data_IF_814103978525
#
_entry.id   IF_814103978525
#
_cell.length_a   1.000
_cell.length_b   1.000
_cell.length_c   1.000
_cell.angle_alpha   90.00
_cell.angle_beta   90.00
_cell.angle_gamma   90.00
#
_symmetry.space_group_name_H-M   'P 1'
#
loop_
_entity.id
_entity.type
_entity.pdbx_description
1 polymer ?
#
# COMPACT_ATOMS: atom_id res chain seq x y z
N UNK A 1 -15.81 -24.00 -22.26
CA UNK A 1 -16.51 -22.87 -22.37
C UNK A 1 -15.67 -22.14 -23.60
N UNK A 2 -15.81 -21.77 -24.41
CA UNK A 2 -15.20 -21.17 -26.02
C UNK A 2 -15.39 -19.86 -25.24
N UNK A 3 -13.75 -19.29 -25.54
CA UNK A 3 -14.02 -17.63 -25.30
C UNK A 3 -14.93 -16.75 -26.11
N UNK A 4 -15.69 -16.99 -27.64
CA UNK A 4 -17.02 -16.84 -27.67
C UNK A 4 -17.91 -16.76 -26.84
N UNK A 5 -17.96 -17.68 -26.46
CA UNK A 5 -19.60 -18.19 -25.63
C UNK A 5 -19.39 -17.58 -24.04
N UNK A 6 -18.09 -17.36 -23.47
CA UNK A 6 -17.37 -16.41 -22.54
C UNK A 6 -18.03 -14.81 -22.67
N UNK A 7 -17.69 -14.44 -23.72
CA UNK A 7 -17.72 -13.01 -24.42
C UNK A 7 -19.80 -13.11 -24.92
N UNK A 8 -20.14 -13.87 -25.15
CA UNK A 8 -21.99 -13.93 -25.65
C UNK A 8 -22.94 -13.97 -24.06
N UNK A 9 -22.27 -14.82 -23.43
CA UNK A 9 -22.87 -14.72 -21.77
C UNK A 9 -22.84 -13.58 -20.82
N UNK A 10 -21.54 -13.25 -21.47
CA UNK A 10 -20.94 -11.58 -20.09
C UNK A 10 -21.67 -10.31 -21.19
N UNK A 11 -22.26 -10.39 -22.52
CA UNK A 11 -22.96 -9.35 -23.74
C UNK A 11 -24.37 -9.48 -22.79
N UNK A 12 -24.88 -10.67 -22.43
CA UNK A 12 -26.66 -10.99 -21.44
C UNK A 12 -26.36 -9.98 -20.56
N UNK A 13 -25.22 -9.88 -19.64
CA UNK A 13 -25.40 -9.57 -18.19
C UNK A 13 -24.98 -7.91 -18.15
N UNK A 14 -24.40 -7.54 -19.39
CA UNK A 14 -23.39 -6.46 -19.03
C UNK A 14 -24.65 -5.48 -18.50
N UNK A 15 -25.49 -5.31 -19.08
CA UNK A 15 -26.55 -4.54 -19.02
C UNK A 15 -27.16 -4.05 -17.61
N UNK A 16 -27.22 -4.79 -16.89
CA UNK A 16 -27.09 -4.92 -15.64
C UNK A 16 -26.14 -4.35 -14.31
N UNK A 17 -25.13 -4.11 -15.14
CA UNK A 17 -24.16 -3.20 -14.24
C UNK A 17 -23.25 -2.12 -14.74
N UNK A 18 -23.05 -1.55 -13.79
CA UNK A 18 -21.93 -0.18 -14.23
C UNK A 18 -20.70 -0.50 -14.72
N UNK A 19 -20.74 -1.47 -14.58
CA UNK A 19 -18.80 -1.90 -15.32
C UNK A 19 -19.21 -3.49 -15.90
N UNK A 20 -18.19 -3.74 -16.60
CA UNK A 20 -18.05 -4.59 -17.11
C UNK A 20 -15.95 -4.97 -17.15
N UNK A 21 -15.66 -6.06 -16.25
CA UNK A 21 -13.82 -6.62 -16.70
C UNK A 21 -13.81 -7.83 -17.04
N UNK A 22 -12.83 -7.81 -17.85
CA UNK A 22 -12.54 -8.73 -18.87
C UNK A 22 -10.92 -9.40 -18.89
N UNK A 23 -10.54 -9.93 -17.90
CA UNK A 23 -9.30 -10.61 -18.12
C UNK A 23 -8.87 -12.00 -19.11
N UNK A 24 -8.09 -11.60 -19.37
CA UNK A 24 -7.39 -12.41 -20.16
C UNK A 24 -5.77 -12.77 -20.09
N UNK A 25 -5.51 -14.30 -19.65
CA UNK A 25 -3.71 -14.42 -19.10
C UNK A 25 -4.18 -15.96 -20.38
N UNK A 26 -2.46 -15.09 -21.23
CA UNK A 26 -2.47 -16.24 -22.11
C UNK A 26 -2.02 -16.27 -23.53
N UNK A 27 -2.00 -16.50 -24.45
CA UNK A 27 -1.38 -16.99 -26.05
C UNK A 27 -2.38 -15.66 -26.96
N UNK A 28 -1.58 -14.46 -27.57
CA UNK A 28 -2.02 -13.77 -28.12
C UNK A 28 -1.04 -13.36 -29.20
N UNK A 29 -1.91 -13.20 -30.81
CA UNK A 29 -1.01 -13.29 -32.04
C UNK A 29 -1.86 -12.20 -32.75
N UNK A 30 -0.88 -12.21 -33.77
CA UNK A 30 -1.26 -11.21 -34.84
C UNK A 30 -1.68 -12.11 -36.13
N UNK A 31 -2.76 -11.50 -36.89
CA UNK A 31 -2.89 -12.96 -38.05
C UNK A 31 -3.92 -12.03 -38.94
N UNK A 32 -3.04 -11.72 -40.40
CA UNK A 32 -3.68 -11.05 -41.34
C UNK A 32 -4.44 -9.70 -40.53
N UNK A 33 -3.41 -9.13 -40.13
CA UNK A 33 -3.74 -7.11 -38.91
C UNK A 33 -4.37 -7.43 -37.80
N UNK A 34 -5.14 -8.77 -37.50
CA UNK A 34 -6.06 -8.99 -36.48
C UNK A 34 -5.04 -9.12 -35.17
N UNK A 35 -5.68 -8.90 -33.90
CA UNK A 35 -5.33 -9.53 -32.83
C UNK A 35 -6.03 -10.32 -32.21
N UNK A 36 -5.69 -11.56 -31.99
CA UNK A 36 -6.26 -12.61 -31.99
C UNK A 36 -6.08 -13.56 -30.70
N UNK A 37 -6.97 -13.64 -29.67
CA UNK A 37 -6.58 -14.66 -28.37
C UNK A 37 -7.08 -15.91 -28.52
N UNK A 38 -6.38 -16.78 -27.93
CA UNK A 38 -6.07 -18.09 -28.03
C UNK A 38 -6.65 -18.93 -27.10
N UNK A 39 -8.01 -19.82 -27.44
CA UNK A 39 -7.90 -20.88 -26.17
C UNK A 39 -6.84 -21.85 -26.21
N UNK A 40 -7.29 -22.73 -24.96
CA UNK A 40 -6.20 -23.36 -24.41
C UNK A 40 -5.91 -24.59 -25.11
N UNK A 41 -7.26 -25.59 -26.39
CA UNK A 41 -7.04 -26.38 -27.06
C UNK A 41 -6.55 -25.92 -28.37
N UNK A 42 -6.24 -24.63 -28.95
CA UNK A 42 -5.67 -23.75 -29.97
C UNK A 42 -4.07 -24.32 -30.20
N UNK A 43 -4.10 -25.10 -31.50
CA UNK A 43 -2.77 -25.50 -31.66
C UNK A 43 -2.25 -24.35 -32.76
N UNK A 44 -0.82 -24.00 -32.43
CA UNK A 44 -1.02 -22.78 -32.42
C UNK A 44 0.40 -23.05 -33.47
N UNK A 45 0.59 -24.18 -33.83
CA UNK A 45 1.43 -24.60 -34.85
C UNK A 45 0.97 -25.15 -36.35
N UNK A 46 -0.36 -24.56 -35.91
CA UNK A 46 -1.50 -25.14 -37.27
C UNK A 46 -1.46 -23.99 -38.33
N UNK A 47 -1.70 -24.37 -39.54
CA UNK A 47 -1.16 -23.22 -40.86
C UNK A 47 -2.13 -21.99 -39.98
N UNK A 48 -1.94 -20.70 -40.76
CA UNK A 48 -2.54 -19.51 -39.90
C UNK A 48 -3.91 -19.37 -39.85
N UNK A 49 -4.28 -19.87 -41.28
CA UNK A 49 -5.76 -20.14 -41.58
C UNK A 49 -6.90 -20.69 -40.47
N UNK A 50 -6.42 -21.63 -40.56
CA UNK A 50 -6.81 -22.67 -39.35
C UNK A 50 -6.80 -22.15 -37.79
N UNK A 51 -5.41 -21.35 -37.29
CA UNK A 51 -5.53 -20.89 -36.46
C UNK A 51 -6.40 -19.35 -36.29
N UNK A 52 -6.07 -18.83 -37.35
CA UNK A 52 -7.68 -17.48 -37.30
C UNK A 52 -9.09 -17.84 -37.05
N UNK A 53 -9.30 -19.44 -37.75
CA UNK A 53 -10.46 -19.79 -37.72
C UNK A 53 -10.97 -20.45 -36.37
N UNK A 54 -10.30 -21.03 -35.29
CA UNK A 54 -10.26 -21.85 -33.92
C UNK A 54 -9.72 -20.35 -32.84
N UNK A 55 -9.88 -19.14 -33.17
CA UNK A 55 -8.75 -18.37 -32.11
C UNK A 55 -9.82 -17.59 -32.19
N UNK A 56 -10.32 -16.55 -31.19
CA UNK A 56 -10.99 -14.95 -30.84
C UNK A 56 -10.10 -13.70 -31.46
N UNK A 57 -10.66 -13.30 -32.49
CA UNK A 57 -10.43 -12.11 -32.78
C UNK A 57 -10.90 -10.59 -31.57
N UNK A 58 -9.90 -9.99 -31.65
CA UNK A 58 -9.91 -8.88 -30.67
C UNK A 58 -11.18 -8.20 -30.74
N UNK A 59 -11.14 -7.73 -32.10
CA UNK A 59 -12.18 -7.01 -33.11
C UNK A 59 -13.30 -7.48 -32.71
N UNK A 60 -13.73 -8.72 -32.32
CA UNK A 60 -14.88 -8.66 -32.00
C UNK A 60 -15.82 -8.69 -30.58
N UNK A 61 -14.39 -8.98 -29.86
CA UNK A 61 -14.77 -8.24 -28.28
C UNK A 61 -15.45 -6.99 -28.62
N UNK A 62 -13.96 -5.97 -29.38
CA UNK A 62 -14.20 -4.64 -29.42
C UNK A 62 -15.71 -4.18 -30.09
N UNK A 63 -16.09 -4.84 -30.96
CA UNK A 63 -17.13 -4.94 -31.36
C UNK A 63 -18.80 -5.04 -30.65
N UNK A 64 -18.97 -5.88 -29.65
CA UNK A 64 -19.43 -6.33 -28.81
C UNK A 64 -19.80 -5.33 -27.33
N UNK A 65 -18.79 -4.48 -27.03
CA UNK A 65 -18.84 -4.09 -25.90
C UNK A 65 -19.07 -2.46 -26.96
N UNK A 66 -18.74 -1.98 -27.67
CA UNK A 66 -19.26 -1.12 -28.52
C UNK A 66 -21.56 -1.08 -28.33
N UNK A 67 -21.96 -1.92 -28.53
CA UNK A 67 -23.52 -1.87 -27.89
C UNK A 67 -23.61 -1.72 -26.54
N UNK A 68 -22.61 -0.91 -25.50
CA UNK A 68 -23.01 -0.93 -24.30
C UNK A 68 -22.07 0.56 -23.90
N UNK A 69 -22.80 1.72 -24.55
CA UNK A 69 -22.04 2.68 -24.46
C UNK A 69 -22.11 3.32 -23.07
N UNK A 70 -22.78 3.16 -21.84
CA UNK A 70 -23.21 3.90 -20.50
C UNK A 70 -22.10 3.06 -19.71
N UNK A 71 -21.86 2.13 -20.16
CA UNK A 71 -21.30 1.24 -19.57
C UNK A 71 -19.58 1.12 -19.27
N UNK A 72 -19.00 0.96 -18.29
CA UNK A 72 -17.14 1.25 -18.39
C UNK A 72 -16.76 -0.65 -18.71
N UNK A 73 -15.88 -0.92 -19.32
CA UNK A 73 -15.50 -1.49 -19.79
C UNK A 73 -13.94 -1.91 -19.61
N UNK A 74 -13.64 -2.87 -19.02
CA UNK A 74 -12.18 -2.91 -18.49
C UNK A 74 -11.43 -4.41 -19.18
N UNK A 75 -10.73 -4.08 -20.22
CA UNK A 75 -10.04 -5.01 -20.85
C UNK A 75 -8.37 -5.23 -20.42
N UNK A 76 -8.28 -6.54 -19.79
CA UNK A 76 -7.01 -6.46 -19.16
C UNK A 76 -5.86 -8.15 -19.71
N UNK A 77 -5.55 -7.87 -20.92
CA UNK A 77 -5.05 -8.56 -21.33
C UNK A 77 -3.03 -8.81 -21.08
N UNK A 78 -3.01 -9.91 -20.45
CA UNK A 78 -1.73 -10.73 -20.15
C UNK A 78 -1.48 -11.63 -21.05
N UNK A 79 -0.94 -11.12 -22.36
CA UNK A 79 -0.50 -12.26 -22.94
C UNK A 79 0.37 -11.65 -24.05
N UNK A 80 1.40 -12.48 -24.85
CA UNK A 80 2.24 -11.89 -25.67
C UNK A 80 1.64 -11.52 -26.82
N UNK A 81 2.86 -10.71 -27.50
CA UNK A 81 1.96 -9.74 -28.97
C UNK A 81 3.03 -10.42 -29.58
N UNK A 82 2.66 -11.21 -29.82
CA UNK A 82 3.76 -12.12 -30.85
C UNK A 82 3.56 -12.38 -32.51
N UNK A 83 3.83 -12.24 -33.58
CA UNK A 83 3.50 -12.31 -35.11
C UNK A 83 3.46 -14.03 -35.59
N UNK A 84 2.51 -14.64 -35.62
CA UNK A 84 2.62 -15.61 -35.86
C UNK A 84 2.41 -15.66 -37.68
N UNK A 85 3.64 -16.32 -38.16
CA UNK A 85 3.35 -16.73 -39.84
C UNK A 85 4.62 -15.33 -40.63
N UNK A 86 5.72 -15.59 -40.89
CA UNK A 86 6.18 -14.91 -41.98
C UNK A 86 7.69 -14.51 -41.78
N UNK A 87 8.95 -14.97 -42.22
CA UNK A 87 9.71 -14.61 -42.26
C UNK A 87 9.74 -12.87 -42.77
N UNK A 88 9.93 -11.67 -41.97
CA UNK A 88 9.76 -10.54 -42.75
C UNK A 88 8.54 -9.64 -42.35
N UNK A 89 7.21 -10.26 -42.33
CA UNK A 89 6.52 -8.86 -42.06
C UNK A 89 6.45 -8.21 -40.35
N UNK A 90 6.26 -6.70 -41.20
CA UNK A 90 6.85 -5.91 -39.73
C UNK A 90 6.05 -6.14 -38.72
N UNK A 91 6.75 -5.39 -37.75
CA UNK A 91 6.44 -5.53 -35.88
C UNK A 91 5.10 -4.51 -35.52
N UNK A 92 4.47 -4.48 -36.06
CA UNK A 92 3.06 -3.79 -36.15
C UNK A 92 1.80 -4.21 -35.39
N UNK A 93 1.71 -3.94 -34.44
CA UNK A 93 0.37 -4.59 -33.72
C UNK A 93 -1.06 -3.58 -34.73
N UNK A 94 -1.99 -4.11 -34.88
CA UNK A 94 -2.86 -3.26 -35.27
C UNK A 94 -3.32 -2.32 -34.88
N UNK A 95 -3.75 -1.09 -34.51
CA UNK A 95 -4.31 -0.08 -34.16
C UNK A 95 -5.76 -0.31 -33.47
N UNK A 96 -5.95 -0.72 -32.29
CA UNK A 96 -7.15 -0.76 -31.54
C UNK A 96 -8.08 0.19 -31.33
N UNK A 97 -9.26 0.60 -31.72
CA UNK A 97 -9.89 1.72 -31.27
C UNK A 97 -10.57 0.51 -29.81
N UNK A 98 -10.28 1.71 -29.13
CA UNK A 98 -11.45 1.19 -27.58
C UNK A 98 -12.65 1.79 -27.48
N UNK A 99 -13.58 0.77 -27.57
CA UNK A 99 -14.76 1.40 -27.53
C UNK A 99 -15.02 2.69 -26.58
N UNK A 100 -16.04 3.66 -26.56
CA UNK A 100 -16.38 4.75 -25.86
C UNK A 100 -16.47 4.16 -24.58
N UNK A 101 -16.19 4.53 -23.72
CA UNK A 101 -15.93 4.47 -22.04
C UNK A 101 -15.12 3.04 -21.46
N UNK A 102 -14.09 3.12 -21.78
CA UNK A 102 -13.03 1.53 -21.95
C UNK A 102 -12.13 1.88 -21.62
N UNK A 103 -11.57 0.67 -21.22
CA UNK A 103 -9.74 0.68 -21.22
C UNK A 103 -9.16 -0.42 -21.51
N UNK A 104 -8.42 -0.95 -22.55
CA UNK A 104 -7.68 -1.77 -22.73
C UNK A 104 -6.91 -1.58 -22.35
N UNK A 105 -6.11 -2.72 -21.73
CA UNK A 105 -4.48 -2.72 -20.84
C UNK A 105 -3.59 -3.81 -21.46
N UNK A 106 -2.98 -4.19 -22.07
CA UNK A 106 -1.90 -4.81 -22.32
C UNK A 106 -0.61 -4.70 -21.65
N UNK A 107 -0.20 -6.04 -21.39
CA UNK A 107 0.93 -6.32 -20.23
C UNK A 107 2.40 -6.22 -21.03
N UNK A 108 2.74 -5.95 -21.98
CA UNK A 108 3.19 -5.54 -22.99
C UNK A 108 3.53 -4.69 -24.31
N UNK A 109 4.31 -3.94 -24.60
CA UNK A 109 3.88 -3.23 -26.08
C UNK A 109 4.39 -4.37 -27.18
N UNK A 110 3.69 -3.50 -28.34
CA UNK A 110 3.89 -4.16 -29.11
C UNK A 110 5.01 -5.35 -30.11
N UNK A 111 4.91 -6.21 -30.11
CA UNK A 111 5.79 -7.08 -30.42
C UNK A 111 7.18 -7.49 -29.34
N UNK A 112 6.99 -7.09 -28.45
CA UNK A 112 7.51 -7.34 -27.04
C UNK A 112 6.71 -8.69 -26.36
N UNK A 113 7.26 -9.73 -25.90
CA UNK A 113 6.58 -10.98 -25.06
C UNK A 113 6.68 -10.41 -23.77
N UNK A 114 5.30 -11.20 -23.05
CA UNK A 114 5.08 -10.93 -21.41
C UNK A 114 6.14 -11.87 -20.48
N UNK A 115 6.62 -11.66 -19.87
CA UNK A 115 7.36 -12.55 -18.84
C UNK A 115 6.94 -12.94 -17.94
N UNK A 116 7.37 -14.58 -17.68
CA UNK A 116 6.69 -14.83 -16.20
C UNK A 116 7.71 -15.08 -15.11
N UNK A 117 6.72 -15.01 -14.24
CA UNK A 117 7.61 -14.95 -13.35
C UNK A 117 7.57 -16.41 -12.42
N UNK A 118 8.75 -16.69 -12.72
CA UNK A 118 8.64 -18.28 -12.44
C UNK A 118 8.47 -18.73 -10.82
N UNK A 119 8.62 -18.00 -10.03
CA UNK A 119 8.60 -17.80 -8.22
C UNK A 119 7.27 -17.68 -8.01
N UNK A 120 6.01 -16.98 -8.43
CA UNK A 120 5.07 -16.65 -7.77
C UNK A 120 4.09 -17.03 -8.49
N UNK A 121 3.88 -18.16 -9.28
CA UNK A 121 2.69 -18.26 -9.98
C UNK A 121 2.20 -17.61 -11.16
N UNK A 122 2.25 -16.30 -11.20
CA UNK A 122 1.69 -15.36 -12.32
C UNK A 122 2.86 -14.83 -12.56
N UNK A 123 2.49 -14.23 -14.21
CA UNK A 123 3.44 -13.40 -15.07
C UNK A 123 3.93 -11.89 -14.07
N UNK A 124 5.06 -11.23 -14.40
CA UNK A 124 5.23 -9.93 -13.71
C UNK A 124 3.95 -8.88 -13.82
N UNK A 125 3.49 -9.08 -15.02
CA UNK A 125 2.43 -7.96 -15.03
C UNK A 125 1.29 -8.12 -14.23
N UNK A 126 0.89 -9.01 -13.76
CA UNK A 126 0.00 -10.22 -12.93
C UNK A 126 -0.46 -9.31 -11.90
N UNK A 127 1.55 -10.05 -11.04
CA UNK A 127 1.88 -9.46 -9.70
C UNK A 127 2.28 -7.98 -9.68
N UNK A 128 2.29 -7.20 -10.43
CA UNK A 128 2.01 -5.88 -10.61
C UNK A 128 0.67 -5.47 -10.59
N UNK A 129 0.03 -6.08 -11.03
CA UNK A 129 -1.69 -5.45 -11.47
C UNK A 129 -2.40 -5.28 -10.08
N UNK A 130 -2.42 -6.64 -9.54
CA UNK A 130 -2.48 -7.21 -8.12
C UNK A 130 -2.55 -6.67 -6.80
N UNK A 131 -0.86 -6.08 -7.23
CA UNK A 131 -0.75 -5.54 -6.21
C UNK A 131 -1.11 -3.89 -6.04
N UNK A 132 -1.32 -3.32 -7.40
CA UNK A 132 -1.61 -2.16 -7.14
C UNK A 132 -3.50 -1.54 -7.31
N UNK A 133 -3.96 -2.82 -7.80
CA UNK A 133 -5.46 -2.52 -8.25
C UNK A 133 -5.91 -2.96 -6.89
N UNK A 134 -5.21 -3.48 -5.79
CA UNK A 134 -5.92 -3.56 -4.61
C UNK A 134 -5.73 -2.10 -3.61
N UNK A 135 -4.96 -1.54 -3.96
CA UNK A 135 -5.12 0.09 -3.96
C UNK A 135 -6.28 0.65 -3.60
N UNK A 136 -6.79 1.24 -2.60
CA UNK A 136 -8.00 2.03 -2.56
C UNK A 136 -8.14 3.25 -2.90
N UNK A 137 -8.86 3.86 -3.95
CA UNK A 137 -8.99 5.31 -4.51
C UNK A 137 -8.07 5.48 -5.30
N UNK A 138 -7.17 4.90 -5.88
CA UNK A 138 -6.07 5.04 -7.05
C UNK A 138 -6.76 4.89 -8.23
N UNK A 139 -7.07 6.17 -8.83
CA UNK A 139 -7.53 5.80 -10.56
C UNK A 139 -6.80 5.09 -11.42
N UNK A 140 -7.81 4.13 -12.48
CA UNK A 140 -7.23 2.97 -13.02
C UNK A 140 -5.89 3.18 -14.18
N UNK A 141 -6.06 4.81 -14.49
CA UNK A 141 -5.01 5.16 -15.34
C UNK A 141 -3.60 5.50 -14.54
N UNK A 142 -3.96 5.70 -12.93
CA UNK A 142 -2.80 5.99 -11.95
C UNK A 142 -2.47 4.52 -11.57
N UNK A 143 -3.11 3.60 -11.46
CA UNK A 143 -2.82 2.16 -11.39
C UNK A 143 -2.01 1.65 -12.43
N UNK A 144 -2.42 1.56 -13.40
CA UNK A 144 -1.86 1.02 -14.76
C UNK A 144 -0.25 2.17 -14.87
N UNK A 145 -0.58 3.27 -14.44
CA UNK A 145 0.66 3.73 -14.43
C UNK A 145 2.27 3.40 -13.86
N UNK A 146 2.03 3.06 -12.67
CA UNK A 146 2.38 2.15 -11.11
C UNK A 146 3.04 1.04 -11.30
N UNK A 147 2.06 0.63 -12.28
CA UNK A 147 2.14 -1.36 -12.50
C UNK A 147 3.41 -0.76 -14.03
N UNK A 148 3.13 -0.14 -14.76
CA UNK A 148 4.35 0.35 -16.15
C UNK A 148 5.56 0.63 -15.47
N UNK A 149 5.72 1.84 -14.14
CA UNK A 149 6.92 1.68 -13.44
C UNK A 149 7.60 0.60 -12.83
N UNK A 150 7.05 -0.26 -12.11
CA UNK A 150 6.74 -1.40 -11.13
C UNK A 150 7.86 -2.14 -12.52
N UNK A 151 6.88 -2.61 -13.64
CA UNK A 151 7.70 -3.59 -14.16
C UNK A 151 8.80 -3.11 -14.86
N UNK A 152 8.92 -1.63 -15.59
CA UNK A 152 9.88 -0.88 -15.70
C UNK A 152 11.02 -1.35 -15.23
N UNK A 153 11.51 -1.22 -13.71
CA UNK A 153 11.96 -1.31 -13.03
C UNK A 153 12.76 -3.15 -12.59
N UNK A 154 11.85 -3.84 -12.51
CA UNK A 154 12.18 -5.25 -12.57
C UNK A 154 12.52 -5.68 -13.88
N UNK A 155 11.99 -5.51 -14.90
CA UNK A 155 12.41 -6.04 -16.19
C UNK A 155 13.30 -5.50 -16.95
N UNK A 156 13.98 -4.53 -16.33
CA UNK A 156 15.31 -3.30 -16.68
C UNK A 156 14.61 -2.83 -18.22
N UNK A 157 13.57 -2.59 -18.14
CA UNK A 157 13.04 -1.45 -18.92
C UNK A 157 12.58 -2.83 -20.60
N UNK A 158 12.65 -4.33 -20.42
CA UNK A 158 12.25 -5.01 -21.84
C UNK A 158 11.10 -5.42 -21.29
N UNK A 159 9.96 -4.92 -20.50
CA UNK A 159 8.77 -5.20 -20.66
C UNK A 159 8.11 -3.86 -20.25
N UNK A 160 7.12 -3.07 -21.19
CA UNK A 160 6.64 -2.13 -20.69
C UNK A 160 4.86 -2.16 -21.38
N UNK A 161 4.31 -2.30 -20.23
CA UNK A 161 2.68 -2.28 -20.23
C UNK A 161 2.35 -1.10 -21.26
N UNK A 162 1.24 -1.57 -21.99
CA UNK A 162 0.23 -0.15 -22.74
C UNK A 162 -1.01 -0.50 -22.70
N UNK A 163 -1.30 0.75 -22.80
CA UNK A 163 -3.20 1.16 -22.66
C UNK A 163 -3.89 2.14 -23.49
N UNK A 164 -4.81 1.34 -23.76
CA UNK A 164 -5.92 2.28 -24.48
C UNK A 164 -6.98 2.91 -23.94
N UNK A 165 -7.39 4.02 -23.67
CA UNK A 165 -8.17 4.28 -22.88
C UNK A 165 -9.08 5.78 -23.70
N UNK A 166 -10.49 5.43 -23.04
CA UNK A 166 -11.42 6.48 -23.70
C UNK A 166 -12.44 6.82 -22.18
N UNK A 167 -11.87 6.61 -21.18
CA UNK A 167 -13.01 6.56 -20.03
C UNK A 167 -12.79 8.26 -20.17
N UNK A 168 -14.07 8.69 -19.85
CA UNK A 168 -14.67 9.86 -19.17
C UNK A 168 -14.73 10.64 -18.20
N UNK A 169 -14.71 9.07 -16.81
CA UNK A 169 -14.65 9.65 -15.61
C UNK A 169 -13.56 8.91 -15.43
N UNK A 170 -13.56 9.45 -13.76
CA UNK A 170 -12.75 8.30 -13.00
C UNK A 170 -12.90 7.07 -12.53
N UNK A 171 -12.39 5.62 -12.66
CA UNK A 171 -12.69 4.50 -11.98
C UNK A 171 -11.84 4.24 -11.29
N UNK A 172 -12.13 3.22 -10.11
CA UNK A 172 -11.37 2.46 -9.42
C UNK A 172 -11.73 1.04 -9.17
N UNK A 173 -10.48 0.97 -9.52
CA UNK A 173 -10.88 -1.27 -8.89
C UNK A 173 -11.02 -1.50 -7.94
N UNK A 174 -10.81 -0.37 -6.70
CA UNK A 174 -11.37 -0.53 -5.77
C UNK A 174 -11.75 0.69 -4.93
N UNK A 175 -12.56 1.17 -5.20
CA UNK A 175 -13.38 2.24 -5.15
C UNK A 175 -14.05 2.83 -3.53
N UNK A 176 -13.10 1.96 -2.67
CA UNK A 176 -13.52 1.29 -1.16
C UNK A 176 -13.97 2.05 -0.65
N UNK A 177 -15.60 2.57 0.03
CA UNK A 177 -16.05 3.28 0.32
C UNK A 177 -15.08 3.85 1.59
N UNK A 178 -14.52 5.01 1.30
CA UNK A 178 -13.62 5.18 2.50
C UNK A 178 -14.58 5.86 3.49
N UNK A 179 -14.35 5.49 4.53
CA UNK A 179 -13.64 5.82 5.42
C UNK A 179 -13.70 7.92 5.32
N UNK A 180 -14.52 8.20 4.90
CA UNK A 180 -14.69 9.27 4.07
C UNK A 180 -14.35 10.49 5.43
N UNK A 181 -12.91 10.53 4.76
CA UNK A 181 -11.55 11.15 6.13
C UNK A 181 -12.61 11.43 7.49
N UNK A 182 -13.12 11.00 8.08
CA UNK A 182 -13.97 11.16 9.39
C UNK A 182 -13.14 12.19 10.16
N UNK A 183 -13.19 13.53 9.77
CA UNK A 183 -12.75 14.21 10.83
C UNK A 183 -13.29 14.32 12.00
N UNK A 184 -12.50 13.44 12.81
CA UNK A 184 -12.66 13.68 14.77
C UNK A 184 -12.91 15.27 15.33
N UNK A 185 -13.49 15.31 16.27
CA UNK A 185 -13.88 16.57 16.77
C UNK A 185 -12.38 16.75 16.97
N UNK A 186 -12.16 17.83 17.66
CA UNK A 186 -10.74 18.83 17.92
C UNK A 186 -10.28 18.02 19.51
N UNK A 187 -11.61 17.47 19.96
CA UNK A 187 -11.78 17.19 21.57
C UNK A 187 -11.37 15.57 21.21
N UNK A 188 -11.71 15.05 20.24
CA UNK A 188 -11.38 13.89 20.07
C UNK A 188 -9.80 13.33 19.51
N UNK A 189 -9.37 14.41 19.19
CA UNK A 189 -7.79 14.44 18.67
C UNK A 189 -7.26 14.73 19.86
N UNK A 190 -7.47 15.91 20.97
CA UNK A 190 -6.96 15.94 22.12
C UNK A 190 -6.98 14.94 23.34
N UNK A 191 -8.07 14.08 22.86
CA UNK A 191 -8.55 13.36 24.44
C UNK A 191 -8.72 13.82 25.83
N UNK A 192 -8.34 15.35 25.78
CA UNK A 192 -8.49 16.13 26.92
C UNK A 192 -9.91 16.75 26.93
N UNK A 193 -10.42 16.77 27.86
CA UNK A 193 -11.92 17.21 28.18
C UNK A 193 -13.14 16.33 26.99
N UNK A 194 -13.06 15.13 26.46
CA UNK A 194 -13.83 14.63 25.48
C UNK A 194 -15.05 14.22 26.21
N UNK A 195 -15.92 14.71 25.83
CA UNK A 195 -17.74 14.49 26.34
C UNK A 195 -18.07 13.31 25.80
N UNK A 196 -18.17 12.54 26.15
CA UNK A 196 -18.85 10.58 25.72
C UNK A 196 -20.67 11.05 25.89
N UNK A 197 -21.37 10.48 25.05
CA UNK A 197 -22.75 10.37 25.87
C UNK A 197 -23.41 9.57 26.95
N UNK A 198 -24.20 10.52 27.50
CA UNK A 198 -24.35 10.79 28.65
C UNK A 198 -24.77 8.20 29.57
N UNK A 199 -24.82 7.48 28.34
CA UNK A 199 -25.48 6.34 28.87
C UNK A 199 -24.45 5.27 28.06
N UNK A 200 -23.05 6.42 27.38
CA UNK A 200 -21.71 5.57 26.70
C UNK A 200 -21.35 4.77 27.72
N UNK A 201 -21.49 3.24 27.32
CA UNK A 201 -20.28 2.74 28.39
C UNK A 201 -18.89 2.41 27.85
N UNK A 202 -18.58 3.41 27.32
CA UNK A 202 -16.67 3.47 26.40
C UNK A 202 -16.22 4.33 27.33
N UNK A 203 -17.13 5.31 28.16
CA UNK A 203 -16.20 6.58 29.29
C UNK A 203 -15.60 5.47 30.12
N UNK A 204 -16.75 4.80 30.94
CA UNK A 204 -16.01 3.53 32.25
C UNK A 204 -14.64 2.93 31.56
N UNK A 205 -14.78 2.34 30.21
CA UNK A 205 -13.58 1.63 29.49
C UNK A 205 -12.41 2.75 29.67
N UNK A 206 -12.65 3.43 28.84
CA UNK A 206 -11.45 4.49 28.67
C UNK A 206 -11.05 5.17 30.47
N UNK A 207 -12.09 5.54 31.12
CA UNK A 207 -11.69 5.76 32.49
C UNK A 207 -10.90 4.58 33.21
N UNK A 208 -11.02 3.53 32.91
CA UNK A 208 -10.33 2.32 33.40
C UNK A 208 -9.16 1.56 32.58
N UNK A 209 -8.54 2.43 31.32
CA UNK A 209 -7.53 2.22 30.45
C UNK A 209 -6.44 3.40 31.18
N UNK A 210 -7.17 4.98 31.39
CA UNK A 210 -6.43 6.12 31.93
C UNK A 210 -5.61 5.33 33.55
N UNK A 211 -6.55 4.34 33.84
CA UNK A 211 -5.82 4.25 35.66
C UNK A 211 -4.38 3.94 35.44
N UNK A 212 -3.60 3.30 34.40
CA UNK A 212 -2.54 3.18 34.63
C UNK A 212 -1.84 2.09 35.75
N UNK A 213 -3.73 1.38 36.26
CA UNK A 213 -3.70 0.04 37.08
C UNK A 213 -3.91 -0.88 36.37
N UNK A 214 -3.15 -2.12 36.31
CA UNK A 214 -3.67 -3.18 35.35
C UNK A 214 -4.75 -4.36 36.34
N UNK A 215 -4.96 -3.65 37.64
CA UNK A 215 -6.38 -3.95 38.12
C UNK A 215 -7.84 -3.17 37.59
N UNK A 216 -7.62 -2.35 36.99
CA UNK A 216 -8.66 -1.61 36.16
C UNK A 216 -8.13 -1.62 34.89
N UNK A 217 -7.09 -1.56 34.54
CA UNK A 217 -6.72 -1.61 33.17
C UNK A 217 -7.11 -3.41 31.98
N UNK A 218 -7.56 -4.36 33.21
CA UNK A 218 -7.80 -5.65 32.42
C UNK A 218 -9.00 -5.78 32.20
N UNK A 219 -9.83 -5.67 33.10
CA UNK A 219 -11.57 -5.54 33.29
C UNK A 219 -11.95 -4.50 31.82
N UNK A 220 -11.37 -3.30 32.11
CA UNK A 220 -11.92 -2.23 30.96
C UNK A 220 -11.63 -2.96 29.75
N UNK A 221 -10.54 -3.27 29.09
CA UNK A 221 -10.53 -3.40 27.56
C UNK A 221 -11.03 -5.19 27.33
N UNK A 222 -11.64 -5.89 28.61
CA UNK A 222 -12.33 -6.60 28.17
C UNK A 222 -13.89 -6.05 27.55
N UNK A 223 -14.42 -5.42 28.22
CA UNK A 223 -15.62 -5.09 28.22
C UNK A 223 -15.45 -4.45 26.82
N UNK A 224 -14.82 -3.56 26.34
CA UNK A 224 -14.94 -3.52 24.20
C UNK A 224 -16.26 -4.29 24.21
N UNK A 225 -15.72 -5.66 24.24
CA UNK A 225 -16.83 -6.88 23.69
C UNK A 225 -18.35 -6.17 23.88
N UNK A 226 -18.42 -5.87 25.02
CA UNK A 226 -20.03 -5.74 25.64
C UNK A 226 -20.15 -4.12 25.10
N UNK A 227 -19.35 -3.21 24.24
CA UNK A 227 -20.01 -1.99 23.54
C UNK A 227 -20.99 -2.33 22.69
N UNK A 228 -22.36 -1.68 22.57
CA UNK A 228 -23.40 -1.62 21.70
C UNK A 228 -22.94 -0.41 20.22
N UNK A 229 -21.87 -1.37 19.28
CA UNK A 229 -21.76 -0.46 18.25
C UNK A 229 -22.33 0.62 17.57
N UNK A 230 -23.55 -0.23 17.28
CA UNK A 230 -24.52 0.40 16.64
C UNK A 230 -24.90 2.30 17.43
N UNK A 231 -24.99 2.46 18.70
CA UNK A 231 -24.92 3.42 19.36
C UNK A 231 -23.49 4.37 19.51
N UNK A 232 -22.35 3.84 19.19
CA UNK A 232 -21.41 4.00 19.41
C UNK A 232 -21.28 4.86 18.47
N UNK A 233 -20.36 6.58 18.83
CA UNK A 233 -20.02 7.42 17.84
C UNK A 233 -18.46 7.10 17.67
N UNK A 234 -18.28 7.07 15.95
CA UNK A 234 -17.21 7.81 15.59
C UNK A 234 -16.20 8.38 16.54
N UNK A 235 -16.37 9.18 16.96
CA UNK A 235 -15.34 9.67 18.09
C UNK A 235 -14.97 8.56 19.38
N UNK A 236 -15.92 8.78 19.80
CA UNK A 236 -16.17 7.83 21.21
C UNK A 236 -15.09 6.80 20.37
N UNK A 237 -15.19 5.88 19.51
CA UNK A 237 -14.39 4.95 19.33
C UNK A 237 -12.80 4.99 19.24
N UNK A 238 -12.92 6.33 18.27
CA UNK A 238 -11.75 6.71 18.03
C UNK A 238 -10.80 7.22 19.52
N UNK A 239 -11.30 7.68 20.80
CA UNK A 239 -10.89 8.09 21.21
C UNK A 239 -10.74 6.85 22.72
N UNK A 240 -11.60 5.96 21.84
CA UNK A 240 -11.19 4.24 22.80
C UNK A 240 -9.33 4.06 22.55
N UNK A 241 -9.62 3.66 21.23
CA UNK A 241 -8.55 3.76 20.33
C UNK A 241 -7.59 3.95 20.88
N UNK A 242 -7.41 5.32 20.65
CA UNK A 242 -6.33 6.08 21.63
C UNK A 242 -5.71 5.21 22.79
N UNK A 243 -6.91 5.47 23.59
CA UNK A 243 -6.80 4.70 25.54
C UNK A 243 -5.74 3.62 25.41
N UNK A 244 -6.86 2.36 24.22
CA UNK A 244 -5.93 1.06 24.43
C UNK A 244 -4.78 0.88 24.05
N UNK A 245 -4.29 1.61 22.65
CA UNK A 245 -2.90 1.75 22.69
C UNK A 245 -2.17 2.45 23.71
N UNK A 246 -2.24 3.17 24.14
CA UNK A 246 -1.89 4.18 25.20
C UNK A 246 -1.69 3.31 26.50
N UNK A 247 -2.37 2.28 26.98
CA UNK A 247 -2.47 1.32 27.74
C UNK A 247 -1.34 0.14 27.50
N UNK A 248 -1.09 -0.20 25.92
CA UNK A 248 -0.63 -1.20 25.38
C UNK A 248 0.89 -0.70 25.46
N UNK A 249 1.16 0.33 25.00
CA UNK A 249 2.41 1.05 25.07
C UNK A 249 3.02 1.22 26.64
N UNK A 250 1.89 1.23 27.44
CA UNK A 250 2.39 1.49 29.15
C UNK A 250 2.49 -0.07 29.49
N UNK A 251 3.09 -1.27 28.55
CA UNK A 251 2.80 -2.06 29.11
C UNK A 251 1.44 -3.08 29.99
N UNK A 252 0.37 -2.97 29.27
CA UNK A 252 -1.19 -3.57 29.50
C UNK A 252 -1.17 -5.04 28.47
N UNK A 253 -0.21 -5.97 29.58
CA UNK A 253 -0.91 -7.15 28.52
C UNK A 253 -2.05 -7.40 28.31
N UNK A 254 -3.01 -7.08 28.83
CA UNK A 254 -4.76 -7.43 28.26
C UNK A 254 -4.72 -6.77 27.31
N UNK A 255 -4.32 -4.97 27.15
CA UNK A 255 -4.16 -4.67 26.14
C UNK A 255 -3.36 -4.69 25.02
N UNK A 256 -2.25 -5.77 24.84
CA UNK A 256 -1.51 -6.48 23.84
C UNK A 256 -2.11 -7.46 23.41
N UNK A 257 -3.23 -8.63 23.79
CA UNK A 257 -3.55 -9.22 23.71
C UNK A 257 -5.50 -9.35 23.09
N UNK A 258 -5.95 -8.02 23.50
CA UNK A 258 -6.52 -7.21 22.32
C UNK A 258 -6.55 -6.72 20.93
N UNK A 259 -5.09 -6.15 21.06
CA UNK A 259 -4.69 -5.54 20.02
C UNK A 259 -4.20 -7.30 18.97
N UNK A 260 -3.66 -7.92 19.48
CA UNK A 260 -3.22 -9.13 18.85
C UNK A 260 -4.45 -10.31 18.09
N UNK A 261 -5.29 -9.73 19.36
CA UNK A 261 -6.55 -10.92 18.23
C UNK A 261 -7.69 -9.88 17.90
N UNK A 262 -7.34 -8.27 17.12
CA UNK A 262 -8.35 -7.74 17.04
C UNK A 262 -9.31 -7.70 15.79
N UNK A 263 -7.95 -7.96 14.58
CA UNK A 263 -8.90 -8.35 13.45
C UNK A 263 -9.70 -9.49 13.24
N UNK A 264 -9.23 -10.25 13.93
CA UNK A 264 -10.35 -11.63 14.19
C UNK A 264 -11.31 -11.40 14.99
N UNK A 265 -11.94 -10.68 15.47
CA UNK A 265 -12.85 -10.39 16.67
C UNK A 265 -14.03 -10.02 16.18
N UNK A 266 -14.80 -10.87 15.74
CA UNK A 266 -15.77 -10.64 15.50
C UNK A 266 -16.77 -10.15 15.89
N UNK A 267 -16.66 -9.51 17.32
CA UNK A 267 -17.79 -9.00 17.96
C UNK A 267 -17.70 -7.38 17.67
N UNK A 268 -16.90 -7.27 16.92
CA UNK A 268 -16.80 -5.46 16.51
C UNK A 268 -17.04 -5.50 15.27
N UNK A 269 -17.76 -4.84 14.56
CA UNK A 269 -17.93 -4.73 13.48
C UNK A 269 -16.90 -4.26 12.69
N UNK A 270 -16.84 -3.94 11.53
CA UNK A 270 -15.79 -3.49 10.33
C UNK A 270 -15.54 -2.12 10.20
N UNK A 271 -16.94 -1.14 10.72
CA UNK A 271 -16.57 0.52 10.38
C UNK A 271 -16.03 0.44 11.90
N UNK A 272 -16.56 -0.15 13.27
CA UNK A 272 -16.29 0.20 14.30
C UNK A 272 -14.62 -0.45 14.49
N UNK A 273 -13.94 -0.91 13.50
CA UNK A 273 -12.83 -1.62 13.93
C UNK A 273 -12.09 -0.54 12.99
N UNK A 274 -12.16 0.12 12.32
CA UNK A 274 -11.88 1.27 11.69
C UNK A 274 -11.58 2.59 12.89
N UNK A 275 -12.93 2.84 12.85
CA UNK A 275 -12.39 4.22 13.86
C UNK A 275 -11.33 3.83 15.37
N UNK A 276 -11.46 2.39 15.72
CA UNK A 276 -10.97 2.08 16.90
C UNK A 276 -9.41 2.29 16.51
N UNK A 277 -9.08 1.31 15.27
CA UNK A 277 -7.69 1.29 14.66
C UNK A 277 -7.33 2.79 14.15
N UNK A 278 -8.19 3.46 13.95
CA UNK A 278 -7.62 5.28 13.58
C UNK A 278 -7.29 5.67 15.19
N UNK A 279 -7.63 5.59 16.22
CA UNK A 279 -7.61 5.97 17.54
C UNK A 279 -5.89 5.70 17.83
N UNK A 280 -5.80 4.20 17.53
CA UNK A 280 -4.29 3.70 17.90
C UNK A 280 -3.44 4.02 17.15
N UNK A 281 -3.67 4.10 16.07
CA UNK A 281 -2.45 4.57 14.70
C UNK A 281 -2.24 5.70 15.03
N UNK A 282 -2.74 6.56 15.59
CA UNK A 282 -3.31 8.17 16.11
C UNK A 282 -2.30 8.78 17.23
N UNK A 283 -2.43 7.48 17.88
CA UNK A 283 -1.28 8.08 19.74
C UNK A 283 -0.32 7.32 19.50
N UNK A 284 0.02 6.58 18.34
CA UNK A 284 1.52 6.69 17.76
C UNK A 284 2.30 7.63 17.49
N UNK A 285 1.66 8.72 16.77
CA UNK A 285 2.66 9.90 15.91
C UNK A 285 1.99 10.64 16.43
N UNK A 286 1.21 11.53 16.68
CA UNK A 286 0.32 12.32 17.55
C UNK A 286 0.10 12.38 18.61
N UNK A 287 0.62 13.75 19.36
CA UNK A 287 -0.19 14.03 20.97
C UNK A 287 -1.32 14.49 21.19
N UNK A 288 -1.51 14.91 22.54
CA UNK A 288 -3.03 15.60 22.83
C UNK A 288 -2.89 17.02 21.87
N UNK A 289 -1.82 17.59 21.87
CA UNK A 289 -1.80 18.72 21.16
C UNK A 289 -2.13 18.90 19.58
N UNK A 290 -2.14 17.59 18.97
CA UNK A 290 -2.71 17.36 18.00
C UNK A 290 -1.09 17.81 17.00
N UNK A 291 -0.17 17.35 17.88
CA UNK A 291 1.50 17.94 17.38
C UNK A 291 2.16 15.98 17.17
N UNK A 292 3.09 16.70 16.02
CA UNK A 292 3.59 15.23 16.00
C UNK A 292 4.71 14.95 17.21
N UNK A 293 4.37 13.29 17.84
CA UNK A 293 5.41 13.35 18.92
C UNK A 293 6.67 13.44 18.87
N UNK A 294 7.40 13.47 19.79
CA UNK A 294 8.89 13.07 19.73
C UNK A 294 9.38 12.96 21.43
N UNK A 295 9.91 11.78 21.50
CA UNK A 295 9.94 10.74 20.83
C UNK A 295 8.42 10.03 20.25
N UNK A 296 8.05 9.24 19.51
CA UNK A 296 6.91 8.43 18.73
C UNK A 296 6.62 6.97 19.75
N UNK A 297 6.02 6.65 20.19
CA UNK A 297 4.82 5.47 20.91
C UNK A 297 4.94 4.36 20.42
N UNK A 298 6.48 3.82 20.39
CA UNK A 298 6.82 2.37 19.76
C UNK A 298 6.40 1.26 20.62
N UNK A 299 6.06 1.01 21.50
CA UNK A 299 5.84 -0.36 22.60
C UNK A 299 5.61 -1.20 21.92
N UNK A 300 4.68 -1.01 21.34
CA UNK A 300 3.89 -2.33 20.42
C UNK A 300 3.09 -1.83 19.22
N UNK A 301 3.74 -0.60 18.49
CA UNK A 301 3.57 -0.38 16.96
C UNK A 301 3.45 -1.25 16.20
N UNK A 302 4.44 -2.56 15.77
CA UNK A 302 4.58 -2.96 15.07
C UNK A 302 3.02 -4.03 14.27
N UNK A 303 2.78 -4.49 15.74
CA UNK A 303 1.32 -5.01 15.20
C UNK A 303 0.26 -3.92 14.44
N UNK A 304 0.01 -2.42 14.83
CA UNK A 304 -0.90 -1.66 14.08
C UNK A 304 -0.12 -1.55 13.23
N UNK A 305 1.38 -1.66 12.66
CA UNK A 305 1.33 -1.53 11.32
C UNK A 305 1.18 -2.47 10.19
N UNK A 306 0.91 -3.55 10.93
CA UNK A 306 0.79 -5.23 10.15
C UNK A 306 -0.85 -5.13 9.99
N UNK A 307 -1.43 -4.55 11.08
CA UNK A 307 -2.90 -4.26 10.55
C UNK A 307 -3.47 -3.13 9.71
N UNK A 308 -2.38 -1.97 9.16
CA UNK A 308 -2.61 -0.96 8.29
C UNK A 308 -2.13 -1.45 7.02
N UNK A 309 -1.75 -2.84 7.04
CA UNK A 309 -1.24 -3.25 5.63
C UNK A 309 -2.36 -4.24 4.98
N UNK A 310 -2.96 -4.76 5.94
CA UNK A 310 -4.39 -5.45 5.46
C UNK A 310 -5.20 -4.24 4.48
N UNK A 311 -6.01 -5.14 3.59
CA UNK A 311 -6.67 -4.78 2.80
C UNK A 311 -7.80 -4.45 3.65
N UNK A 312 -8.41 -5.06 4.79
CA UNK A 312 -10.12 -4.50 5.29
C UNK A 312 -9.50 -3.00 6.35
N UNK A 313 -8.09 -2.75 6.47
CA UNK A 313 -8.06 -1.33 7.30
C UNK A 313 -7.55 -0.55 6.19
N UNK A 314 -7.34 -0.81 4.69
CA UNK A 314 -7.00 0.60 4.17
C UNK A 314 -7.18 2.01 4.03
N UNK A 315 -8.60 2.02 5.01
CA UNK A 315 -9.46 3.42 5.24
C UNK A 315 -8.49 3.91 6.41
N UNK A 316 -7.91 3.28 7.45
CA UNK A 316 -7.22 3.76 8.59
C UNK A 316 -5.89 4.14 8.01
N UNK A 317 -5.31 3.32 7.12
CA UNK A 317 -3.92 3.47 6.64
C UNK A 317 -3.72 4.82 5.96
N UNK A 318 -5.25 5.10 4.91
CA UNK A 318 -5.29 6.40 4.23
C UNK A 318 -5.48 7.31 5.28
N UNK A 319 -6.00 6.97 6.34
CA UNK A 319 -6.59 8.23 7.50
C UNK A 319 -5.51 8.92 8.09
N UNK A 320 -4.44 7.67 8.56
CA UNK A 320 -2.84 8.22 8.97
C UNK A 320 -1.87 8.44 8.19
N UNK A 321 -1.79 7.87 6.85
CA UNK A 321 -1.19 8.71 5.84
C UNK A 321 -1.54 10.01 5.13
N UNK A 322 -2.79 10.72 5.22
CA UNK A 322 -2.92 11.87 5.26
C UNK A 322 -2.64 12.83 6.34
N UNK A 323 -3.00 12.48 7.75
CA UNK A 323 -2.14 13.53 8.79
C UNK A 323 -1.08 13.42 8.94
N UNK A 324 -0.32 12.84 8.25
CA UNK A 324 1.45 12.88 8.49
C UNK A 324 1.57 13.74 7.12
N UNK A 325 1.15 13.16 6.61
CA UNK A 325 1.17 14.44 5.27
C UNK A 325 0.73 15.54 5.19
N UNK A 326 -0.18 16.10 5.46
CA UNK A 326 -0.28 17.34 6.39
C UNK A 326 0.15 18.10 7.67
N UNK A 327 1.26 17.57 8.27
CA UNK A 327 1.65 18.23 9.20
C UNK A 327 3.21 18.14 9.26
N UNK A 328 3.75 17.27 8.16
CA UNK A 328 5.95 16.89 8.89
C UNK A 328 6.35 16.90 7.54
N UNK A 329 7.31 17.94 7.33
CA UNK A 329 8.21 17.68 6.81
C UNK A 329 9.21 17.07 6.71
N UNK A 330 9.16 15.89 8.30
CA UNK A 330 9.97 14.85 8.91
C UNK A 330 10.13 13.74 8.34
N UNK A 331 11.13 13.10 7.70
CA UNK A 331 11.42 11.21 7.39
C UNK A 331 10.60 10.83 8.06
N UNK A 332 9.24 10.55 7.87
CA UNK A 332 8.59 10.07 8.72
C UNK A 332 7.91 8.18 7.81
N UNK A 333 7.85 7.42 8.55
CA UNK A 333 7.35 6.10 7.32
C UNK A 333 5.83 6.22 7.20
N UNK A 334 5.51 6.43 6.40
CA UNK A 334 3.99 6.00 6.25
C UNK A 334 3.37 4.93 5.92
N UNK A 335 2.99 3.85 6.55
CA UNK A 335 2.41 2.45 6.09
C UNK A 335 1.14 2.58 4.65
N UNK A 336 2.19 1.96 3.64
CA UNK A 336 1.32 1.74 2.56
C UNK A 336 1.83 2.49 1.70
N UNK A 337 2.73 3.80 1.78
CA UNK A 337 3.45 4.78 0.69
C UNK A 337 4.53 4.15 0.36
N UNK A 338 5.01 3.50 0.62
CA UNK A 338 6.75 2.81 1.09
C UNK A 338 6.54 1.49 1.19
N UNK A 339 7.18 0.44 0.72
CA UNK A 339 7.78 -0.59 1.01
C UNK A 339 8.69 -0.82 1.96
N UNK A 340 9.97 -0.06 1.76
CA UNK A 340 10.76 0.26 2.45
C UNK A 340 11.61 1.73 2.72
N UNK A 341 11.70 2.08 3.86
CA UNK A 341 12.55 3.61 3.99
C UNK A 341 13.78 3.44 3.37
N UNK A 342 14.47 3.37 2.50
CA UNK A 342 16.40 3.71 1.83
C UNK A 342 16.67 5.04 2.54
N UNK A 343 17.91 4.84 3.57
CA UNK A 343 18.54 5.71 4.53
C UNK A 343 20.14 5.51 3.79
N UNK A 344 20.33 6.79 3.92
CA UNK A 344 21.50 6.87 3.17
C UNK A 344 22.26 7.26 4.55
N UNK A 345 23.36 6.63 5.00
CA UNK A 345 24.26 7.12 6.25
C UNK A 345 25.20 7.73 5.54
N UNK A 346 25.74 8.78 5.53
CA UNK A 346 27.10 10.07 5.20
C UNK A 346 27.99 9.86 6.41
N UNK A 347 28.96 9.20 5.65
CA UNK A 347 30.36 9.20 6.31
C UNK A 347 31.40 9.79 5.87
N UNK A 348 32.75 10.18 6.71
CA UNK A 348 33.60 10.62 6.09
C UNK A 348 35.02 9.66 6.97
N UNK A 349 36.08 9.62 6.45
CA UNK A 349 37.54 8.81 7.17
C UNK A 349 38.13 9.37 8.00
N UNK A 350 38.08 9.25 9.25
CA UNK A 350 38.90 9.74 10.42
C UNK A 350 40.48 8.46 10.49
N UNK A 351 41.32 8.63 11.46
CA UNK A 351 42.64 7.70 11.75
C UNK A 351 41.41 6.43 12.36
N UNK A 352 40.86 6.52 13.11
CA UNK A 352 40.08 5.08 13.36
C UNK A 352 38.73 4.29 12.64
N UNK A 353 38.91 4.92 11.76
CA UNK A 353 37.69 4.16 10.91
C UNK A 353 36.84 5.24 10.48
N UNK A 354 35.69 4.53 10.00
CA UNK A 354 34.37 5.90 9.22
C UNK A 354 33.40 6.14 10.02
N UNK A 355 33.68 7.47 10.32
CA UNK A 355 32.49 8.65 11.04
C UNK A 355 30.93 8.76 10.30
N UNK A 356 30.36 8.68 10.71
CA UNK A 356 28.79 8.94 10.31
C UNK A 356 28.49 10.37 10.92
N UNK A 357 28.22 11.28 9.52
CA UNK A 357 28.12 12.57 9.72
C UNK A 357 26.80 12.81 9.72
N UNK A 358 25.60 12.48 8.83
CA UNK A 358 24.34 12.54 8.41
C UNK A 358 24.05 10.12 8.68
N UNK A 359 22.18 10.92 8.58
CA UNK A 359 21.44 9.72 7.83
C UNK A 359 20.38 10.60 7.68
N UNK A 360 19.79 10.67 6.25
CA UNK A 360 19.18 11.33 5.36
C UNK A 360 17.92 10.25 4.45
N UNK A 361 16.95 10.85 4.32
CA UNK A 361 16.13 10.06 4.05
C UNK A 361 15.57 10.90 2.34
N UNK A 362 15.70 10.62 1.09
CA UNK A 362 15.68 11.70 0.16
C UNK A 362 16.31 12.64 0.16
N UNK A 363 17.24 13.05 0.99
CA UNK A 363 18.39 13.86 1.22
C UNK A 363 18.02 14.80 2.53
N UNK A 364 16.67 14.03 3.25
CA UNK A 364 16.57 14.91 4.41
C UNK A 364 16.84 14.55 5.74
N UNK A 365 17.69 14.92 6.72
CA UNK A 365 17.66 14.68 7.91
C UNK A 365 17.11 13.74 8.69
N UNK A 366 17.11 12.66 9.14
CA UNK A 366 16.42 12.05 10.32
C UNK A 366 16.42 12.56 11.67
N UNK A 367 17.17 13.67 11.82
CA UNK A 367 17.62 14.17 12.94
C UNK A 367 16.78 15.45 13.36
N UNK A 368 15.76 15.25 14.23
CA UNK A 368 15.10 16.78 14.70
C UNK A 368 14.44 17.21 15.90
N UNK A 369 14.65 18.29 16.51
CA UNK A 369 14.22 18.65 17.43
C UNK A 369 12.70 18.08 18.34
N UNK A 370 12.49 19.10 19.72
CA UNK A 370 11.04 18.52 20.41
C UNK A 370 10.10 19.32 19.64
N UNK A 371 10.72 20.87 19.02
CA UNK A 371 9.76 20.98 18.30
C UNK A 371 9.81 20.80 16.27
N UNK A 372 10.57 20.05 16.03
CA UNK A 372 10.27 19.55 14.62
C UNK A 372 11.40 20.01 13.96
N UNK A 373 12.16 21.00 14.45
CA UNK A 373 13.42 21.92 13.28
C UNK A 373 14.75 20.91 13.50
N UNK A 374 14.84 20.71 12.60
CA UNK A 374 16.14 20.17 12.28
C UNK A 374 17.69 20.69 13.13
N UNK A 375 18.21 19.96 13.86
CA UNK A 375 19.16 20.36 14.53
C UNK A 375 20.62 19.44 14.34
N UNK A 376 21.63 20.42 14.54
CA UNK A 376 23.04 19.68 14.75
C UNK A 376 23.12 18.92 15.83
N UNK A 377 23.79 17.93 15.13
CA UNK A 377 23.09 16.22 15.23
C UNK A 377 24.55 16.03 16.90
N UNK A 378 23.93 15.61 17.90
CA UNK A 378 23.93 14.77 18.72
C UNK A 378 23.63 13.38 18.84
N UNK A 379 24.27 12.41 18.40
CA UNK A 379 23.84 10.98 19.06
C UNK A 379 24.88 10.42 20.04
N UNK A 380 24.29 10.40 21.28
CA UNK A 380 24.96 9.32 22.45
C UNK A 380 24.90 8.39 21.94
N UNK A 381 25.53 7.63 21.26
CA UNK A 381 26.28 6.28 20.72
C UNK A 381 27.40 5.26 21.66
N UNK A 382 27.10 4.53 22.63
CA UNK A 382 28.52 3.73 22.85
C UNK A 382 29.43 3.63 21.86
N UNK A 383 30.73 3.61 22.22
CA UNK A 383 31.74 3.68 21.14
C UNK A 383 31.72 2.65 20.39
N UNK A 384 30.93 1.32 20.30
CA UNK A 384 31.02 0.26 19.77
C UNK A 384 29.32 0.00 19.22
N UNK A 385 28.58 0.76 18.39
CA UNK A 385 27.07 0.16 17.85
C UNK A 385 27.33 -0.60 17.09
N UNK A 386 26.03 -1.53 17.38
CA UNK A 386 26.14 -2.47 16.49
C UNK A 386 25.31 -2.04 15.47
N UNK A 387 25.09 -2.78 14.03
CA UNK A 387 23.99 -2.61 13.31
C UNK A 387 22.78 -2.36 13.48
N UNK A 388 22.79 -3.79 14.30
CA UNK A 388 21.14 -3.68 15.03
C UNK A 388 20.83 -2.88 16.37
N UNK A 389 21.34 -2.12 17.19
CA UNK A 389 21.62 -0.88 17.77
C UNK A 389 21.26 0.63 17.00
N UNK A 390 22.00 0.98 15.74
CA UNK A 390 21.66 1.63 15.06
C UNK A 390 20.81 1.80 14.48
N UNK A 391 20.01 0.50 13.85
CA UNK A 391 18.61 0.29 13.29
C UNK A 391 17.35 0.58 14.39
N UNK A 392 17.31 0.27 15.56
CA UNK A 392 16.78 0.25 16.75
C UNK A 392 16.76 2.14 16.66
N UNK A 393 17.70 2.77 16.86
CA UNK A 393 17.53 4.28 16.72
C UNK A 393 17.25 5.25 15.57
N UNK A 394 17.82 4.76 14.58
CA UNK A 394 16.80 4.96 13.38
C UNK A 394 15.37 4.40 13.28
N UNK A 395 15.10 3.54 13.79
CA UNK A 395 13.56 3.28 13.82
C UNK A 395 12.74 4.44 14.82
N UNK A 396 13.18 4.28 16.06
CA UNK A 396 12.32 5.42 16.91
C UNK A 396 12.63 7.27 15.90
N UNK A 397 13.43 7.06 15.19
CA UNK A 397 13.66 8.22 15.08
C UNK A 397 12.68 8.91 13.40
N UNK A 398 12.21 7.56 12.77
CA UNK A 398 11.56 7.70 11.60
C UNK A 398 10.18 6.87 11.57
N UNK A 399 9.76 6.56 13.27
CA UNK A 399 8.78 5.59 13.25
C UNK A 399 8.36 4.32 12.36
N UNK A 400 9.53 3.96 11.84
CA UNK A 400 9.67 2.70 10.83
C UNK A 400 9.93 1.28 11.75
N UNK A 401 9.38 0.59 11.44
CA UNK A 401 9.50 -1.10 11.97
C UNK A 401 11.16 -1.20 11.00
N UNK A 402 11.80 -1.91 12.10
CA UNK A 402 13.02 -2.68 11.38
C UNK A 402 13.42 -3.01 9.92
N UNK A 403 12.15 -3.75 9.83
CA UNK A 403 12.42 -4.70 9.08
C UNK A 403 11.91 -3.77 7.94
N UNK A 404 11.56 -2.74 7.55
CA UNK A 404 11.16 -1.77 6.74
C UNK A 404 12.23 -0.67 6.52
N UNK A 405 13.34 -0.78 7.03
CA UNK A 405 14.70 0.07 7.03
C UNK A 405 15.60 -0.07 6.37
N UNK A 406 16.04 0.26 5.14
CA UNK A 406 17.23 -0.28 4.75
C UNK A 406 18.38 0.85 4.65
N UNK A 407 19.27 0.18 5.13
CA UNK A 407 20.66 1.29 5.12
C UNK A 407 21.58 1.32 4.10
N UNK A 408 21.86 2.08 3.56
CA UNK A 408 22.87 2.04 2.36
C UNK A 408 24.07 3.40 2.51
N UNK A 409 25.13 3.31 2.67
CA UNK A 409 26.41 3.85 2.42
C UNK A 409 26.87 4.71 1.75
N UNK A 410 26.98 5.95 1.90
CA UNK A 410 27.32 7.04 0.48
C UNK A 410 28.63 6.72 0.01
N UNK A 411 29.64 5.26 0.53
CA UNK A 411 30.17 4.96 -0.08
C UNK A 411 30.74 3.48 -0.28
N UNK A 412 31.33 2.84 -0.87
CA UNK A 412 31.06 1.03 -1.03
C UNK A 412 32.15 0.67 0.31
N UNK A 413 31.57 0.25 1.65
CA UNK A 413 32.26 -0.10 2.27
C UNK A 413 32.69 -1.14 2.13
N UNK A 414 34.24 -2.23 2.33
CA UNK A 414 34.10 -3.30 2.66
C UNK A 414 33.73 -4.19 3.37
N UNK A 415 32.96 -5.30 3.04
CA UNK A 415 31.75 -6.14 4.32
C UNK A 415 32.88 -6.30 5.64
N UNK A 416 33.74 -5.77 5.73
CA UNK A 416 34.40 -6.37 6.86
C UNK A 416 34.82 -4.82 7.71
N UNK A 417 34.76 -3.52 7.46
CA UNK A 417 34.41 -2.36 7.70
C UNK A 417 33.34 -1.80 8.82
N UNK A 418 33.92 -1.69 10.14
CA UNK A 418 32.69 -1.97 11.28
C UNK A 418 32.89 -0.16 10.69
N UNK A 419 31.66 0.46 10.83
CA UNK A 419 31.05 1.83 10.94
C UNK A 419 31.57 2.23 12.29
N UNK A 420 32.46 3.30 12.77
CA UNK A 420 32.52 3.50 14.10
C UNK A 420 31.87 4.81 14.15
N UNK A 421 30.80 4.82 15.20
CA UNK A 421 30.17 5.98 15.89
C UNK A 421 30.80 6.51 16.73
N UNK A 422 31.27 8.02 16.30
CA UNK A 422 32.23 8.48 17.97
C UNK A 422 31.46 8.28 19.42
N UNK A 423 32.10 8.34 20.35
CA UNK A 423 31.67 8.15 21.41
C UNK A 423 30.75 9.23 22.52
N UNK A 424 31.00 10.37 21.21
CA UNK A 424 30.54 11.67 22.18
C UNK A 424 29.52 12.22 21.12
N UNK A 425 29.55 11.01 20.15
CA UNK A 425 27.94 11.63 18.98
C UNK A 425 28.46 12.21 18.06
N UNK A 426 27.89 12.81 16.60
CA UNK A 426 28.27 13.61 15.74
C UNK A 426 28.42 14.76 15.74
N UNK A 427 29.23 15.46 16.10
CA UNK A 427 28.74 17.10 16.07
C UNK A 427 29.18 16.96 13.97
N UNK A 428 27.92 17.94 13.50
CA UNK A 428 27.93 18.10 12.17
C UNK A 428 28.50 19.46 12.53
N UNK A 429 29.56 19.67 11.86
CA UNK A 429 30.16 20.80 11.36
C UNK A 429 29.96 21.41 9.85
N UNK A 430 28.95 22.71 10.18
CA UNK A 430 28.77 23.20 9.06
C UNK A 430 30.10 23.80 8.00
#
# INVERSE_FOLDING_TARGET
MSPADAIFSLADKIENYDAALIYYAGHGFKVDGDNILAPIELDIQARPELVKLNAFPLSDLTEVLNRFPNQTKIVILDACREIIGHRGAMKDFAPISAPQGSVIAFATSPGQPSKENVGTGHGYYTEALLKYMSLPRVPIETTFKKVRELLFAKTSGTQIPWEHTSLVGEFYFNPDTIYDGAAYSLEAYSDNGFRFSTDSKIKGIVDGLKSHSWPQQEPAVRSVNEIDFQTASGNELFVLGRNIYQAADGNCYACHRFIDGFSENSKIPTQAKLHILNGMAYEIYFDSSNKIRNPFKLGYYQKIIDYLEQAEFYGSRDFIAAKLNAVSDRPIYIPGQNEAMELVIQTHSEDMGRCVDDITYHGKSVFYDEEGVEKPKTMDFPKETTSYRLMQEISGKVAAPTDRIKLQYDTALAADTGVIIPKYGFEIKY
#
